data_IF_790399303916
#
_entry.id   IF_790399303916
#
_cell.length_a   1.000
_cell.length_b   1.000
_cell.length_c   1.000
_cell.angle_alpha   90.00
_cell.angle_beta   90.00
_cell.angle_gamma   90.00
#
_symmetry.space_group_name_H-M   'P 1'
#
loop_
_entity.id
_entity.type
_entity.pdbx_description
1 polymer ?
#
# COMPACT_ATOMS: atom_id res chain seq x y z
N UNK A 1 13.32 -7.20 7.57
CA UNK A 1 12.69 -7.63 6.00
C UNK A 1 11.49 -6.49 6.17
N UNK A 2 10.91 -6.38 5.01
CA UNK A 2 10.01 -5.30 3.99
C UNK A 2 8.83 -6.01 3.78
N UNK A 3 7.57 -5.74 3.97
CA UNK A 3 6.19 -6.23 3.78
C UNK A 3 5.24 -5.40 2.81
N UNK A 4 5.10 -5.93 1.92
CA UNK A 4 3.85 -4.99 0.77
C UNK A 4 2.60 -5.67 0.70
N UNK A 5 1.49 -5.53 0.47
CA UNK A 5 0.27 -6.30 -0.46
C UNK A 5 -0.15 -4.92 -1.35
N UNK A 6 -0.53 -5.89 -2.47
CA UNK A 6 -0.28 -5.65 -3.91
C UNK A 6 -1.78 -6.32 -3.95
N UNK A 7 -2.66 -5.16 -5.00
CA UNK A 7 -3.59 -6.09 -5.77
C UNK A 7 -3.28 -6.37 -7.40
N UNK A 8 -4.03 -7.25 -7.48
CA UNK A 8 -3.77 -7.26 -8.95
C UNK A 8 -5.08 -6.50 -9.44
N UNK A 9 -5.08 -5.17 -9.71
CA UNK A 9 -5.60 -4.09 -10.15
C UNK A 9 -5.24 -4.13 -11.82
N UNK A 10 -5.67 -5.31 -12.70
CA UNK A 10 -5.72 -4.75 -14.28
C UNK A 10 -6.06 -2.84 -14.78
N UNK A 11 -4.88 -2.44 -14.51
CA UNK A 11 -5.16 -0.48 -14.95
C UNK A 11 -4.15 -0.81 -15.70
N UNK A 12 -4.27 -0.95 -17.14
CA UNK A 12 -2.82 -0.68 -18.27
C UNK A 12 -2.38 0.35 -17.87
N UNK A 13 -2.97 1.84 -17.64
CA UNK A 13 -2.22 2.98 -17.19
C UNK A 13 -1.16 3.20 -16.23
N UNK A 14 -1.07 2.25 -15.32
CA UNK A 14 0.17 2.00 -13.81
C UNK A 14 0.96 1.02 -14.45
N UNK A 15 2.06 1.33 -14.38
CA UNK A 15 3.39 0.44 -14.52
C UNK A 15 3.90 -0.34 -12.92
N UNK A 16 2.78 0.05 -12.06
CA UNK A 16 2.66 -0.19 -11.07
C UNK A 16 1.96 -1.24 -10.03
N UNK A 17 1.78 -2.25 -9.71
CA UNK A 17 0.63 -2.98 -8.76
C UNK A 17 -0.01 -2.22 -7.59
N UNK A 18 -1.19 -1.76 -7.57
CA UNK A 18 -1.78 -0.96 -6.83
C UNK A 18 -1.77 -1.36 -5.61
N UNK A 19 -1.72 -0.83 -4.13
CA UNK A 19 -1.66 -1.10 -2.62
C UNK A 19 -2.62 -1.37 -2.23
N UNK A 20 -3.20 -2.55 -1.22
CA UNK A 20 -3.81 -2.78 -0.66
C UNK A 20 -4.83 -1.68 -0.86
N UNK A 21 -4.59 -0.78 0.51
CA UNK A 21 -5.12 0.40 1.24
C UNK A 21 -5.72 1.29 -0.31
N UNK A 22 -5.35 1.52 -1.25
CA UNK A 22 -5.88 1.58 -2.23
C UNK A 22 -7.04 1.06 -2.56
N UNK A 23 -6.96 0.05 -3.06
CA UNK A 23 -7.97 -0.60 -3.78
C UNK A 23 -9.22 -0.88 -2.37
N UNK A 24 -8.80 -0.96 -0.86
CA UNK A 24 -9.60 -0.67 -0.22
C UNK A 24 -10.60 0.55 -0.18
N UNK A 25 -9.93 1.48 -0.04
CA UNK A 25 -10.94 3.14 -0.18
C UNK A 25 -11.64 2.89 -1.36
N UNK A 26 -10.44 2.75 -2.54
CA UNK A 26 -12.01 2.30 -3.86
C UNK A 26 -13.32 1.31 -3.53
N UNK A 27 -13.16 0.24 -3.13
CA UNK A 27 -14.10 -0.55 -2.92
C UNK A 27 -15.13 0.13 -2.03
N UNK A 28 -14.77 0.70 -1.10
CA UNK A 28 -15.29 0.87 0.04
C UNK A 28 -16.60 2.30 -0.74
N UNK A 29 -15.62 3.26 -1.42
CA UNK A 29 -16.35 4.08 -2.48
C UNK A 29 -17.24 4.00 -3.46
N UNK A 30 -17.38 2.62 -4.05
CA UNK A 30 -18.22 2.06 -4.25
C UNK A 30 -19.30 2.16 -3.98
N UNK A 31 -19.76 1.68 -3.08
CA UNK A 31 -20.76 1.22 -2.16
C UNK A 31 -21.60 -0.14 -2.84
N UNK A 32 -21.21 -1.12 -3.04
CA UNK A 32 -21.26 -2.65 -3.37
C UNK A 32 -21.55 -3.30 -2.66
N UNK A 33 -21.18 -2.88 -1.67
CA UNK A 33 -20.41 -3.88 -0.41
C UNK A 33 -22.20 -4.21 0.76
N UNK A 34 -21.63 -5.80 1.26
CA UNK A 34 -23.19 -5.96 2.10
C UNK A 34 -22.46 -5.18 3.63
N UNK A 35 -23.90 -4.38 4.23
CA UNK A 35 -23.58 -3.73 5.35
C UNK A 35 -22.34 -4.22 6.43
N UNK A 36 -22.19 -5.74 6.66
CA UNK A 36 -21.28 -6.56 7.80
C UNK A 36 -19.85 -6.30 6.99
N UNK A 37 -19.52 -6.29 5.64
CA UNK A 37 -18.03 -6.29 4.92
C UNK A 37 -17.97 -4.72 5.17
N UNK A 38 -18.75 -3.90 4.78
CA UNK A 38 -18.32 -2.27 4.59
C UNK A 38 -18.08 -1.60 6.15
N UNK A 39 -18.52 -1.92 7.67
CA UNK A 39 -18.74 -2.11 8.71
C UNK A 39 -17.11 -2.55 9.53
N UNK A 40 -16.32 -3.71 8.52
CA UNK A 40 -15.68 -4.53 9.02
C UNK A 40 -14.31 -3.35 8.40
N UNK A 41 -14.56 -3.03 7.18
CA UNK A 41 -13.30 -2.21 6.38
C UNK A 41 -13.21 -1.09 7.08
N UNK A 42 -14.72 -0.49 7.20
CA UNK A 42 -14.62 0.97 8.26
C UNK A 42 -13.49 0.78 9.00
N UNK A 43 -13.62 0.36 9.75
CA UNK A 43 -13.27 -0.25 11.16
C UNK A 43 -12.06 -0.23 10.70
N UNK A 44 -11.39 -1.07 10.09
CA UNK A 44 -9.89 -1.69 9.66
C UNK A 44 -9.10 -0.20 8.76
N UNK A 45 -9.71 0.61 8.07
CA UNK A 45 -9.51 1.84 7.43
C UNK A 45 -9.17 2.59 8.50
N UNK A 46 -10.45 2.94 9.33
CA UNK A 46 -9.77 4.05 10.76
C UNK A 46 -8.62 3.80 11.32
N UNK A 47 -8.30 2.53 11.69
CA UNK A 47 -7.50 2.35 12.57
C UNK A 47 -6.48 2.61 11.89
N UNK A 48 -5.97 1.99 10.71
CA UNK A 48 -4.66 2.41 9.64
C UNK A 48 -5.29 3.87 9.67
N UNK A 49 -5.90 4.94 9.70
CA UNK A 49 -5.29 6.34 9.83
C UNK A 49 -4.96 7.08 11.15
N UNK A 50 -5.46 5.95 11.85
CA UNK A 50 -4.95 6.52 13.52
C UNK A 50 -3.75 6.23 13.70
N UNK A 51 -3.45 4.70 13.13
CA UNK A 51 -1.78 3.88 13.59
C UNK A 51 -0.64 4.49 12.96
N UNK A 52 -1.02 4.29 11.61
CA UNK A 52 0.03 4.69 10.31
C UNK A 52 0.14 6.65 10.41
N UNK A 53 1.37 6.89 10.68
CA UNK A 53 1.49 8.13 10.12
C UNK A 53 1.86 8.29 8.65
N UNK A 54 1.14 9.78 8.51
CA UNK A 54 1.21 10.35 7.17
C UNK A 54 2.59 10.41 6.63
N UNK A 55 3.19 10.01 5.54
CA UNK A 55 4.61 9.92 5.54
C UNK A 55 4.43 11.47 4.78
N UNK A 56 5.84 12.48 5.54
CA UNK A 56 5.94 13.66 4.48
C UNK A 56 6.18 13.51 3.58
N UNK A 57 6.88 12.83 2.61
CA UNK A 57 7.49 12.71 1.83
C UNK A 57 7.52 11.33 1.21
N UNK A 58 7.05 11.06 -0.50
CA UNK A 58 6.78 10.27 -1.43
C UNK A 58 8.26 10.14 -2.19
N UNK A 59 9.36 10.98 -2.52
CA UNK A 59 10.26 11.41 -3.51
C UNK A 59 11.50 11.91 -2.76
N UNK A 60 12.67 11.72 -3.48
CA UNK A 60 14.06 12.06 -3.20
C UNK A 60 14.09 13.43 -3.82
N UNK A 61 14.19 13.62 -4.59
CA UNK A 61 14.38 15.12 -5.70
C UNK A 61 12.88 15.91 -5.76
N UNK A 62 13.28 17.39 -4.96
CA UNK A 62 12.68 18.28 -5.22
C UNK A 62 12.84 19.14 -6.53
N UNK A 63 13.54 18.80 -7.69
CA UNK A 63 14.29 19.48 -8.24
C UNK A 63 13.00 19.45 -9.38
N UNK A 64 13.11 20.71 -10.13
CA UNK A 64 11.69 21.43 -11.48
C UNK A 64 12.02 20.36 -12.50
N UNK A 65 10.67 19.84 -12.45
CA UNK A 65 10.13 18.72 -13.72
C UNK A 65 10.47 17.33 -12.80
N UNK A 66 10.70 17.03 -11.47
CA UNK A 66 10.42 15.80 -10.84
C UNK A 66 8.94 14.75 -10.50
N UNK A 67 7.96 15.59 -11.39
CA UNK A 67 6.95 15.06 -11.66
C UNK A 67 6.89 14.33 -12.80
N UNK A 68 7.94 14.56 -13.57
CA UNK A 68 7.89 13.68 -14.99
C UNK A 68 8.53 12.83 -14.96
N UNK A 69 9.17 12.33 -13.80
CA UNK A 69 10.72 11.26 -13.31
C UNK A 69 9.74 10.05 -12.75
N UNK A 70 8.84 9.97 -12.61
CA UNK A 70 8.20 9.03 -11.99
C UNK A 70 8.89 7.88 -11.37
N UNK A 71 9.71 7.56 -10.21
CA UNK A 71 9.35 6.43 -8.76
C UNK A 71 8.26 7.62 -8.11
N UNK A 72 7.27 6.82 -7.75
CA UNK A 72 6.78 7.00 -6.86
C UNK A 72 6.88 5.92 -5.94
N UNK A 73 7.31 6.69 -4.36
CA UNK A 73 7.82 6.49 -3.63
C UNK A 73 6.70 4.88 -2.58
N UNK A 74 7.08 3.64 -2.73
CA UNK A 74 5.97 3.11 -2.66
C UNK A 74 6.66 2.54 -1.07
N UNK A 75 5.66 2.48 -0.27
CA UNK A 75 5.20 2.04 0.88
C UNK A 75 5.59 0.36 1.31
N UNK A 76 6.02 0.17 2.50
CA UNK A 76 6.60 -1.26 2.67
C UNK A 76 6.07 -1.20 4.48
N UNK A 77 5.85 -2.39 4.80
CA UNK A 77 5.65 -2.65 5.99
C UNK A 77 7.20 -3.09 6.74
N UNK A 78 7.25 -2.65 7.78
CA UNK A 78 8.47 -3.44 8.70
C UNK A 78 8.14 -5.20 9.03
N UNK A 79 8.71 -6.03 8.98
CA UNK A 79 8.38 -6.97 9.28
C UNK A 79 7.98 -7.35 10.98
N UNK A 80 8.40 -6.42 11.60
CA UNK A 80 8.51 -5.87 12.87
C UNK A 80 7.10 -6.03 13.40
N UNK A 81 6.26 -4.82 12.34
CA UNK A 81 4.67 -4.09 12.42
C UNK A 81 3.56 -5.32 12.24
N UNK A 82 3.50 -6.33 13.78
CA UNK A 82 3.03 -7.90 13.24
C UNK A 82 1.39 -7.25 13.25
N UNK A 83 0.68 -6.37 13.86
CA UNK A 83 -0.11 -6.13 14.06
C UNK A 83 -1.13 -5.04 12.70
N UNK A 84 0.17 -4.27 11.92
CA UNK A 84 -0.26 -3.84 10.91
C UNK A 84 -0.55 -4.98 9.47
N UNK A 85 0.11 -5.61 9.85
CA UNK A 85 0.51 -7.27 8.39
C UNK A 85 -1.11 -7.81 9.27
N UNK A 86 -1.30 -8.20 10.39
CA UNK A 86 -2.24 -8.66 10.69
C UNK A 86 -3.55 -8.36 10.01
N UNK A 87 -4.01 -6.94 10.29
CA UNK A 87 -4.56 -6.31 9.88
C UNK A 87 -4.75 -5.98 8.38
N UNK A 88 -3.78 -5.71 7.66
CA UNK A 88 -3.27 -5.81 6.32
C UNK A 88 -3.95 -7.34 5.62
N UNK A 89 -3.75 -8.77 6.32
CA UNK A 89 -4.61 -9.71 6.16
C UNK A 89 -6.09 -10.04 6.20
N UNK A 90 -6.57 -8.71 7.14
CA UNK A 90 -7.70 -8.78 7.46
C UNK A 90 -8.71 -8.27 5.96
N UNK A 91 -8.25 -6.67 5.78
CA UNK A 91 -8.42 -6.48 4.30
C UNK A 91 -8.38 -7.45 3.20
N UNK A 92 -6.89 -7.70 3.25
CA UNK A 92 -7.36 -9.02 1.83
C UNK A 92 -7.97 -9.56 1.98
N UNK A 93 -8.79 -10.73 2.99
CA UNK A 93 -9.60 -11.20 3.01
C UNK A 93 -11.38 -10.63 2.68
N UNK A 94 -11.31 -9.54 3.14
CA UNK A 94 -12.54 -8.78 2.63
C UNK A 94 -12.26 -8.29 1.04
N UNK A 95 -11.74 -7.70 1.05
CA UNK A 95 -11.23 -7.77 -0.83
C UNK A 95 -11.29 -8.82 -1.35
N UNK A 96 -10.37 -10.12 -0.75
CA UNK A 96 -10.75 -11.10 -1.52
C UNK A 96 -12.72 -11.83 -1.92
N UNK A 97 -13.39 -11.11 -0.97
CA UNK A 97 -15.25 -11.71 -0.83
C UNK A 97 -15.15 -10.93 -2.10
N UNK A 98 -15.07 -9.68 -2.26
CA UNK A 98 -15.11 -9.19 -3.11
C UNK A 98 -14.28 -8.91 -4.91
N UNK A 99 -13.83 -10.11 -5.15
CA UNK A 99 -13.30 -10.26 -6.37
C UNK A 99 -12.21 -10.20 -7.04
N UNK A 100 -10.88 -9.37 -5.65
CA UNK A 100 -9.53 -8.45 -5.91
C UNK A 100 -8.66 -9.75 -5.30
N UNK A 101 -7.99 -9.86 -6.14
CA UNK A 101 -7.04 -10.75 -5.80
C UNK A 101 -5.60 -10.21 -5.35
N UNK A 102 -5.41 -10.71 -3.65
CA UNK A 102 -4.30 -9.83 -3.29
C UNK A 102 -3.12 -10.59 -2.65
N UNK A 103 -1.72 -10.07 -3.47
CA UNK A 103 -0.73 -10.43 -2.90
C UNK A 103 0.08 -10.09 -1.87
N UNK A 104 1.26 -10.98 -0.97
CA UNK A 104 2.04 -10.24 -0.17
C UNK A 104 3.73 -10.48 -0.68
N UNK A 105 4.20 -9.43 -0.92
CA UNK A 105 5.36 -9.06 -1.45
C UNK A 105 6.06 -9.00 -0.15
N UNK A 106 7.71 -9.56 -0.34
CA UNK A 106 8.91 -9.52 0.62
C UNK A 106 9.80 -9.15 -0.14
N UNK A 107 10.15 -7.77 0.60
CA UNK A 107 11.51 -7.30 -0.06
C UNK A 107 12.68 -7.48 0.93
N UNK A 108 14.23 -7.48 1.10
CA UNK A 108 14.63 -6.93 2.11
C UNK A 108 15.42 -5.81 1.68
N UNK A 109 16.01 -5.05 0.43
CA UNK A 109 15.86 -4.16 -0.05
C UNK A 109 14.91 -3.37 -1.31
N UNK A 110 13.96 -2.27 -0.67
CA UNK A 110 12.76 -2.25 -1.30
C UNK A 110 13.31 -0.71 -2.16
N UNK A 111 14.35 -0.38 -1.84
CA UNK A 111 14.88 0.46 -2.84
C UNK A 111 15.80 1.72 -1.28
N UNK A 112 15.78 3.09 -2.20
CA UNK A 112 16.14 4.24 -1.30
C UNK A 112 14.86 4.71 -0.61
N UNK A 113 15.31 4.15 0.59
CA UNK A 113 14.10 4.88 1.55
C UNK A 113 14.19 6.44 1.86
N UNK A 114 12.91 7.44 1.52
CA UNK A 114 13.00 8.41 1.61
C UNK A 114 12.17 8.91 3.10
N UNK A 115 11.69 8.00 3.47
CA UNK A 115 10.68 7.95 4.83
C UNK A 115 10.25 6.84 5.23
N UNK A 116 11.24 6.90 6.84
CA UNK A 116 10.88 5.51 7.79
C UNK A 116 10.32 6.17 9.25
N UNK A 117 9.50 5.21 10.06
CA UNK A 117 8.82 5.39 11.12
C UNK A 117 9.29 4.00 11.68
N UNK A 118 8.09 3.89 13.26
CA UNK A 118 8.20 2.70 13.33
C UNK A 118 7.64 1.00 12.91
N UNK A 119 6.60 1.47 11.89
CA UNK A 119 6.06 0.40 11.33
C UNK A 119 6.35 0.20 9.51
N UNK A 120 6.44 1.46 8.98
CA UNK A 120 6.42 1.81 7.67
C UNK A 120 8.32 2.40 7.50
N UNK A 121 8.22 2.27 6.00
CA UNK A 121 8.93 3.03 5.08
C UNK A 121 8.63 3.50 4.09
N UNK A 122 8.69 4.43 2.91
CA UNK A 122 8.98 4.49 1.87
C UNK A 122 9.95 4.76 1.15
N UNK A 123 10.13 3.45 0.13
CA UNK A 123 11.48 3.53 -0.59
C UNK A 123 10.93 4.14 -2.32
N UNK A 124 11.71 4.68 -2.74
CA UNK A 124 12.04 4.85 -4.22
C UNK A 124 12.63 3.63 -4.78
N UNK A 125 12.20 3.00 -6.16
CA UNK A 125 12.69 1.63 -6.27
C UNK A 125 13.90 1.92 -6.86
N UNK A 126 14.65 0.63 -7.32
CA UNK A 126 15.76 0.84 -8.15
C UNK A 126 15.83 0.99 -9.15
N UNK A 127 16.71 2.02 -10.36
CA UNK A 127 16.03 1.75 -11.71
C UNK A 127 16.48 0.23 -12.35
N UNK A 128 16.68 -0.39 -11.86
CA UNK A 128 16.64 -1.77 -12.75
C UNK A 128 15.68 -3.15 -11.78
N UNK A 129 14.61 -2.32 -10.69
CA UNK A 129 13.70 -3.33 -9.78
C UNK A 129 12.26 -3.22 -10.76
N UNK A 130 11.97 -2.51 -11.68
CA UNK A 130 10.76 -3.35 -12.53
C UNK A 130 10.87 -3.66 -13.42
N UNK A 131 10.83 -4.85 -12.88
CA UNK A 131 10.14 -6.12 -13.84
C UNK A 131 9.25 -7.11 -13.03
#
# INVERSE_FOLDING_TARGET
>A
MYIRFVVDAIDDDSEVRGGILQAAYALRDEGQMIDHDLQGLDTLLSWFASQLNTPDRFNRTSSKGYYRRAPKGISWLKDTAKEHIDKMREVAEILGRHGHRVEMLKESRPGYVVYEDEFQVVAEPFADSTK
#
